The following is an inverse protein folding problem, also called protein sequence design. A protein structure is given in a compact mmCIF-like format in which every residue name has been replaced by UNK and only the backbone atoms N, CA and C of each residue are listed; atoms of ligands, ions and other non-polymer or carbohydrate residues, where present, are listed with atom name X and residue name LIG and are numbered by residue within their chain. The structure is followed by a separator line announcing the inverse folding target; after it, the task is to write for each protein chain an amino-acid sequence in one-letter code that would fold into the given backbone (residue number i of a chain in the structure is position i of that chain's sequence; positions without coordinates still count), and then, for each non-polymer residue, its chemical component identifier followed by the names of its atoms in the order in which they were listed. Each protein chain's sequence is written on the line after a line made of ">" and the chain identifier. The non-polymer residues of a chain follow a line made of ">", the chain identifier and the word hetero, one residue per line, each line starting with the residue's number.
data_IF_515902026879
#
_entry.id   IF_515902026879
#
_cell.length_a   1.000
_cell.length_b   1.000
_cell.length_c   1.000
_cell.angle_alpha   90.00
_cell.angle_beta   90.00
_cell.angle_gamma   90.00
#
_symmetry.space_group_name_H-M   'P 1'
#
loop_
_entity.id
_entity.type
_entity.pdbx_description
1 polymer ?
#
# COMPACT_ATOMS: atom_id res chain seq x y z
N UNK A 1 7.56 -1.55 6.08
CA UNK A 1 7.42 -3.06 5.07
C UNK A 1 8.69 -2.91 4.82
N UNK A 2 9.59 -4.11 4.48
CA UNK A 2 11.02 -4.53 4.34
C UNK A 2 11.10 -5.97 4.26
N UNK A 3 11.97 -5.83 3.09
CA UNK A 3 12.80 -7.33 2.79
C UNK A 3 13.25 -7.89 3.97
N UNK A 4 13.14 -9.29 3.76
CA UNK A 4 13.91 -9.81 5.08
C UNK A 4 15.34 -9.59 5.01
N UNK A 5 15.73 -9.23 3.72
CA UNK A 5 17.45 -8.87 3.92
C UNK A 5 18.12 -7.74 2.94
N UNK A 6 19.41 -8.01 2.71
CA UNK A 6 19.80 -7.08 1.46
C UNK A 6 19.05 -7.54 0.22
N UNK A 7 18.09 -6.34 -0.78
CA UNK A 7 17.91 -6.87 -2.33
C UNK A 7 19.27 -6.62 -3.18
N UNK A 8 19.82 -7.30 -3.49
CA UNK A 8 21.07 -7.18 -4.52
C UNK A 8 20.80 -7.71 -5.84
N UNK A 9 21.03 -6.87 -7.27
CA UNK A 9 20.50 -7.29 -8.68
C UNK A 9 21.74 -7.27 -9.08
N UNK A 10 22.24 -8.11 -10.21
CA UNK A 10 23.07 -8.10 -10.97
C UNK A 10 22.50 -7.18 -12.36
N UNK A 11 23.59 -6.28 -12.69
CA UNK A 11 23.07 -5.73 -13.89
C UNK A 11 23.89 -5.72 -14.93
N UNK A 12 23.44 -5.24 -16.45
CA UNK A 12 24.48 -5.33 -17.77
C UNK A 12 24.82 -3.92 -17.62
N UNK A 13 25.90 -3.91 -18.04
CA UNK A 13 26.42 -2.49 -18.00
C UNK A 13 25.67 -1.26 -19.03
N UNK A 14 25.81 -1.87 -19.61
CA UNK A 14 25.26 -1.23 -21.31
C UNK A 14 23.73 -1.30 -21.45
N UNK A 15 22.67 -2.06 -20.32
CA UNK A 15 21.02 -2.30 -21.06
C UNK A 15 20.62 -0.45 -20.81
N UNK A 16 20.08 -0.30 -21.83
CA UNK A 16 19.07 0.40 -21.41
C UNK A 16 17.93 0.77 -20.97
N UNK A 17 17.95 -0.29 -20.14
CA UNK A 17 16.28 -1.08 -19.89
C UNK A 17 15.93 -0.23 -18.68
N UNK A 18 14.98 0.40 -18.15
CA UNK A 18 14.69 1.22 -16.61
C UNK A 18 14.22 -0.20 -15.61
N UNK A 19 15.06 0.19 -14.68
CA UNK A 19 14.37 -1.07 -13.31
C UNK A 19 13.30 -0.07 -12.86
N UNK A 20 12.22 -0.54 -12.48
CA UNK A 20 11.42 -0.35 -11.87
C UNK A 20 10.72 -1.74 -10.67
N UNK A 21 10.82 -0.74 -9.15
CA UNK A 21 10.60 -1.53 -8.60
C UNK A 21 8.83 -0.87 -8.27
N UNK A 22 8.00 -2.40 -7.92
CA UNK A 22 6.55 -2.39 -7.64
C UNK A 22 6.61 -3.20 -6.48
N UNK A 23 5.44 -2.60 -5.18
CA UNK A 23 5.35 -2.89 -4.15
C UNK A 23 3.29 -3.40 -4.48
N UNK A 24 3.33 -4.73 -4.30
CA UNK A 24 1.76 -4.94 -4.21
C UNK A 24 1.61 -5.63 -2.42
N UNK A 25 0.58 -5.22 -2.10
CA UNK A 25 -0.35 -5.69 -1.02
C UNK A 25 -1.10 -5.64 -0.88
N UNK A 26 -1.61 -7.17 -0.15
CA UNK A 26 -3.08 -7.23 0.18
C UNK A 26 -4.52 -6.63 1.13
N UNK A 27 -4.71 -5.47 0.22
CA UNK A 27 -5.26 -4.58 1.41
C UNK A 27 -7.08 -5.29 1.42
N UNK A 28 -7.72 -4.49 2.29
CA UNK A 28 -7.06 -3.67 3.73
C UNK A 28 -6.32 -4.49 4.34
N UNK A 29 -4.98 -4.22 4.92
CA UNK A 29 -4.07 -4.65 6.40
C UNK A 29 -5.23 -4.22 7.49
N UNK A 30 -5.78 -5.27 8.00
CA UNK A 30 -6.86 -5.37 9.83
C UNK A 30 -5.92 -5.54 10.42
N UNK A 31 -5.63 -4.82 11.39
CA UNK A 31 -4.95 -4.90 12.91
C UNK A 31 -5.78 -5.83 13.17
N UNK A 32 -4.76 -6.81 13.95
CA UNK A 32 -3.95 -6.69 14.77
C UNK A 32 -2.54 -7.49 13.47
N UNK A 33 -1.79 -6.41 13.51
CA UNK A 33 -0.46 -6.78 12.30
C UNK A 33 0.96 -7.03 13.42
N UNK A 34 0.98 -8.40 13.31
CA UNK A 34 2.41 -8.86 14.18
C UNK A 34 3.40 -8.28 13.24
N UNK A 35 4.48 -7.78 14.00
CA UNK A 35 5.73 -7.64 13.60
C UNK A 35 6.34 -8.95 12.72
N UNK A 36 6.90 -8.49 11.59
CA UNK A 36 7.77 -9.59 10.65
C UNK A 36 6.73 -10.69 9.71
N UNK A 37 5.29 -10.08 9.71
CA UNK A 37 4.12 -10.76 8.90
C UNK A 37 4.47 -10.51 7.21
N UNK A 38 4.57 -11.48 6.36
CA UNK A 38 4.20 -11.42 4.76
C UNK A 38 3.30 -10.88 5.15
N UNK A 39 2.95 -9.42 4.21
CA UNK A 39 1.51 -8.99 3.91
C UNK A 39 2.07 -8.44 2.99
N UNK A 40 2.74 -8.66 1.92
CA UNK A 40 3.32 -7.27 0.21
C UNK A 40 4.27 -8.48 -0.21
N UNK A 41 4.62 -8.14 -1.77
CA UNK A 41 5.39 -8.49 -2.59
C UNK A 41 5.92 -7.36 -3.35
N UNK A 42 7.65 -7.15 -3.33
CA UNK A 42 8.19 -6.68 -3.92
C UNK A 42 8.57 -6.98 -5.34
N UNK A 43 7.78 -6.74 -6.61
CA UNK A 43 8.08 -6.66 -8.04
C UNK A 43 9.16 -6.30 -8.49
N UNK A 44 10.10 -6.58 -8.78
CA UNK A 44 11.45 -5.81 -9.87
C UNK A 44 10.89 -6.42 -11.15
N UNK A 45 10.81 -5.15 -12.11
CA UNK A 45 10.87 -5.11 -13.40
C UNK A 45 11.56 -4.65 -14.14
N UNK A 46 12.43 -5.02 -15.31
CA UNK A 46 13.44 -4.61 -16.20
C UNK A 46 12.80 -4.35 -17.33
N UNK A 47 11.86 -3.30 -18.18
CA UNK A 47 11.11 -2.87 -19.16
C UNK A 47 9.74 -3.82 -19.03
N UNK A 48 9.95 -4.62 -19.92
CA UNK A 48 8.47 -6.05 -19.50
C UNK A 48 8.89 -7.27 -18.98
N UNK A 49 10.24 -7.39 -18.65
CA UNK A 49 10.46 -8.66 -17.97
C UNK A 49 10.46 -8.12 -16.32
N UNK A 50 9.77 -9.43 -15.83
CA UNK A 50 9.82 -9.88 -14.73
C UNK A 50 11.30 -10.30 -13.80
N UNK A 51 11.93 -9.60 -13.48
CA UNK A 51 13.16 -9.82 -13.31
C UNK A 51 13.32 -10.78 -11.77
N UNK A 52 12.79 -10.23 -10.33
CA UNK A 52 12.56 -10.69 -9.12
C UNK A 52 11.23 -10.38 -8.37
N UNK A 53 10.97 -11.66 -8.29
CA UNK A 53 9.81 -10.88 -6.93
C UNK A 53 10.38 -11.73 -5.54
N UNK A 54 9.90 -10.86 -4.66
CA UNK A 54 10.58 -11.50 -3.30
C UNK A 54 9.17 -10.36 -1.84
N UNK A 55 9.08 -11.27 -1.03
CA UNK A 55 8.14 -11.04 0.05
C UNK A 55 8.35 -9.78 1.06
N UNK A 56 7.85 -9.08 1.22
CA UNK A 56 7.98 -7.95 2.32
C UNK A 56 7.03 -8.22 3.58
N UNK A 57 7.76 -7.79 4.30
CA UNK A 57 7.77 -8.50 5.91
C UNK A 57 7.37 -6.85 6.83
N UNK A 58 6.45 -7.13 7.82
CA UNK A 58 5.73 -5.94 8.29
C UNK A 58 7.27 -5.62 9.22
N UNK A 59 7.81 -4.42 9.42
CA UNK A 59 8.79 -3.63 10.07
C UNK A 59 8.56 -3.74 11.64
N UNK A 60 7.08 -2.79 11.87
CA UNK A 60 6.92 -2.67 13.28
C UNK A 60 5.30 -3.64 13.52
N UNK A 61 4.87 -3.75 14.51
CA UNK A 61 3.79 -4.51 15.05
C UNK A 61 3.13 -3.25 14.99
N UNK A 62 1.27 -3.89 14.52
CA UNK A 62 0.04 -2.41 14.85
C UNK A 62 -1.03 -3.41 15.72
N UNK A 63 -1.14 -3.09 16.60
CA UNK A 63 -1.92 -3.85 17.64
C UNK A 63 -3.65 -3.05 17.50
N UNK A 64 -4.31 -3.94 17.93
CA UNK A 64 -6.06 -3.30 17.99
C UNK A 64 -6.12 -2.05 18.69
N UNK A 65 -6.38 -0.87 17.57
CA UNK A 65 -6.58 0.42 18.20
C UNK A 65 -7.42 0.44 19.74
N UNK A 66 -7.48 1.59 20.19
CA UNK A 66 -8.67 1.73 21.55
C UNK A 66 -9.59 1.97 21.69
N UNK A 67 -10.75 1.47 21.94
CA UNK A 67 -12.16 1.78 22.08
C UNK A 67 -12.43 3.26 21.26
N UNK A 68 -11.62 4.19 21.84
CA UNK A 68 -11.96 5.61 21.61
C UNK A 68 -11.17 6.07 19.99
N UNK A 69 -9.78 5.38 19.40
CA UNK A 69 -9.52 5.47 18.59
C UNK A 69 -10.23 5.08 17.51
N UNK A 70 -10.87 3.89 17.49
CA UNK A 70 -11.97 3.02 16.86
C UNK A 70 -13.03 3.89 16.32
N UNK A 71 -13.49 4.81 17.68
CA UNK A 71 -14.60 5.96 17.54
C UNK A 71 -14.49 6.48 16.66
N UNK A 72 -12.80 7.04 17.03
CA UNK A 72 -12.70 8.48 16.21
C UNK A 72 -12.58 7.96 14.71
N UNK A 73 -11.93 7.07 14.64
CA UNK A 73 -11.52 6.57 12.59
C UNK A 73 -13.08 6.39 12.11
N UNK A 74 -13.69 6.04 13.02
CA UNK A 74 -15.21 5.63 12.52
C UNK A 74 -16.47 6.64 11.90
N UNK A 75 -15.82 7.93 13.05
CA UNK A 75 -16.70 9.52 12.73
C UNK A 75 -15.85 9.79 11.99
N UNK A 76 -14.20 9.64 11.41
CA UNK A 76 -13.85 10.54 10.49
C UNK A 76 -14.38 10.06 9.08
N UNK A 77 -14.30 8.54 9.27
CA UNK A 77 -14.79 7.98 7.79
C UNK A 77 -16.49 8.61 7.44
N UNK A 78 -16.87 8.40 7.89
CA UNK A 78 -18.31 9.23 8.04
C UNK A 78 -18.44 10.23 7.63
N UNK A 79 -17.99 11.27 8.20
CA UNK A 79 -17.47 13.02 7.88
C UNK A 79 -17.19 12.90 6.16
N UNK A 80 -15.93 12.07 5.97
CA UNK A 80 -15.46 12.29 4.70
C UNK A 80 -15.93 11.77 3.73
N UNK A 81 -16.94 10.52 4.24
CA UNK A 81 -17.60 10.45 2.87
C UNK A 81 -18.83 11.11 2.76
N UNK A 82 -19.77 11.38 3.84
CA UNK A 82 -20.32 12.55 3.80
C UNK A 82 -20.47 13.80 2.85
N UNK A 83 -19.29 13.70 3.52
CA UNK A 83 -18.65 15.38 2.62
C UNK A 83 -18.39 15.01 1.14
N UNK A 84 -17.89 13.88 0.73
CA UNK A 84 -17.71 13.55 -0.92
C UNK A 84 -19.06 13.19 -1.60
N UNK A 85 -20.06 12.79 -0.74
CA UNK A 85 -20.94 12.53 -1.60
C UNK A 85 -21.95 13.70 -1.81
N UNK A 86 -21.84 14.64 -0.66
CA UNK A 86 -22.70 15.82 -1.13
C UNK A 86 -22.05 16.70 -2.22
N UNK A 87 -20.43 16.79 -2.08
CA UNK A 87 -20.03 17.20 -3.25
C UNK A 87 -19.78 16.65 -4.61
N UNK A 88 -20.04 15.38 -4.65
CA UNK A 88 -20.75 15.18 -5.82
C UNK A 88 -21.70 15.56 -6.54
N UNK A 89 -22.59 15.19 -5.23
CA UNK A 89 -24.08 16.18 -5.73
C UNK A 89 -24.03 17.60 -6.23
N UNK A 90 -23.55 18.12 -5.63
CA UNK A 90 -23.44 19.72 -6.31
C UNK A 90 -22.67 19.95 -7.56
N UNK A 91 -21.62 19.08 -7.81
CA UNK A 91 -20.81 19.19 -9.23
C UNK A 91 -21.87 18.16 -10.45
N UNK A 92 -22.53 17.87 -10.00
CA UNK A 92 -23.79 16.91 -10.61
C UNK A 92 -24.86 17.73 -11.58
N UNK A 93 -25.05 18.92 -10.06
CA UNK A 93 -26.28 19.53 -10.28
C UNK A 93 -25.76 21.07 -11.26
N UNK A 94 -24.49 21.45 -11.01
CA UNK A 94 -23.94 22.71 -11.91
C UNK A 94 -23.72 22.46 -13.49
N UNK A 95 -22.87 20.81 -13.70
CA UNK A 95 -22.74 20.52 -14.72
C UNK A 95 -23.69 20.48 -15.74
N UNK A 96 -25.66 20.49 -15.19
CA UNK A 96 -26.43 20.09 -16.18
C UNK A 96 -27.22 22.26 -15.91
#
# INVERSE_FOLDING_TARGET
>A
LAARGPVTLLMPRNSPDKLVAKVTYNGPLKAPVAKGAEVAKLEITRGPLKVMELPLVTTEEVPVGSLWQRALDGAGIMVGDTARDLGQKVMAKLGK
#
